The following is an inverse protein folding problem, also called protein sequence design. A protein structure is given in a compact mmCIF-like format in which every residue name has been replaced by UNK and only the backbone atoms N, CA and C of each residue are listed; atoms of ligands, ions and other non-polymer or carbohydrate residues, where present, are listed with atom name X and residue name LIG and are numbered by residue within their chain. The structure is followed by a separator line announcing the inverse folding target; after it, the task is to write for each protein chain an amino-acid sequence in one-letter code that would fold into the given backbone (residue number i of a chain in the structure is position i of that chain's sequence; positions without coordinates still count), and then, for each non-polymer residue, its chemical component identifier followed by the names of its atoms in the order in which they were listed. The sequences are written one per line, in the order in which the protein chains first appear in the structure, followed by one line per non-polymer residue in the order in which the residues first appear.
data_IF_025803398395
#
_entry.id   IF_025803398395
#
_cell.length_a   1.000
_cell.length_b   1.000
_cell.length_c   1.000
_cell.angle_alpha   90.00
_cell.angle_beta   90.00
_cell.angle_gamma   90.00
#
_symmetry.space_group_name_H-M   'P 1'
#
loop_
_entity.id
_entity.type
_entity.pdbx_description
1 polymer ?
#
# COMPACT_ATOMS: atom_id res chain seq x y z
N UNK A 1 -29.98 -21.91 9.37
CA UNK A 1 -28.58 -22.29 8.89
C UNK A 1 -29.17 -22.05 7.59
N UNK A 2 -27.93 -20.78 6.55
CA UNK A 2 -26.96 -20.48 7.39
C UNK A 2 -26.67 -19.14 6.87
N UNK A 3 -26.64 -17.73 7.38
CA UNK A 3 -25.72 -17.68 8.35
C UNK A 3 -24.15 -17.38 7.92
N UNK A 4 -23.98 -16.37 6.63
CA UNK A 4 -23.06 -15.76 5.95
C UNK A 4 -23.08 -14.77 5.50
N UNK A 5 -23.05 -13.43 5.86
CA UNK A 5 -22.78 -11.96 5.28
C UNK A 5 -21.31 -12.28 4.91
N UNK A 6 -21.25 -12.60 3.48
CA UNK A 6 -19.72 -12.49 3.06
C UNK A 6 -19.38 -10.85 2.90
N UNK A 7 -18.91 -10.78 4.27
CA UNK A 7 -17.85 -9.29 4.40
C UNK A 7 -17.23 -9.61 2.99
N UNK A 8 -17.11 -9.48 1.53
CA UNK A 8 -15.67 -9.44 0.76
C UNK A 8 -15.51 -8.14 1.38
N UNK A 9 -14.40 -8.44 1.87
CA UNK A 9 -13.39 -7.32 2.60
C UNK A 9 -13.03 -6.44 1.78
N UNK A 10 -14.03 -5.40 1.74
CA UNK A 10 -13.22 -3.88 0.60
C UNK A 10 -12.55 -3.07 1.71
N UNK A 11 -11.16 -3.22 1.14
CA UNK A 11 -10.32 -2.46 1.71
C UNK A 11 -8.66 -2.57 1.41
N UNK A 12 -8.07 -1.61 2.12
CA UNK A 12 -6.60 -1.28 2.26
C UNK A 12 -5.75 -1.64 2.89
N UNK A 13 -4.78 -2.87 3.10
CA UNK A 13 -4.06 -3.12 4.14
C UNK A 13 -2.55 -3.00 3.92
N UNK A 14 -1.69 -2.72 4.38
CA UNK A 14 -0.44 -2.38 4.74
C UNK A 14 0.57 -3.35 5.82
N UNK A 15 1.45 -3.70 4.90
CA UNK A 15 2.33 -5.07 5.11
C UNK A 15 3.31 -4.37 4.97
N UNK A 16 4.77 -5.25 5.96
CA UNK A 16 5.97 -5.56 5.53
C UNK A 16 6.41 -3.70 5.57
N UNK A 17 6.55 -3.38 6.50
CA UNK A 17 7.05 -2.48 7.31
C UNK A 17 8.42 -1.77 6.76
N UNK A 18 9.34 -0.93 6.33
CA UNK A 18 10.74 -0.44 6.42
C UNK A 18 11.42 0.97 6.81
N UNK A 19 12.01 1.03 7.53
CA UNK A 19 12.70 1.87 7.39
C UNK A 19 13.64 2.40 6.75
N UNK A 20 13.44 3.85 5.63
CA UNK A 20 14.01 4.62 5.02
C UNK A 20 14.22 5.86 5.16
N UNK A 21 15.80 6.02 5.35
CA UNK A 21 15.86 7.79 5.54
C UNK A 21 15.58 8.12 6.92
N UNK A 22 15.14 7.48 7.87
CA UNK A 22 14.48 7.31 9.09
C UNK A 22 12.69 7.35 9.03
N UNK A 23 12.21 7.50 7.84
CA UNK A 23 10.87 7.16 7.27
C UNK A 23 10.16 5.71 7.09
N UNK A 24 9.22 5.35 8.48
CA UNK A 24 8.33 4.12 7.91
C UNK A 24 7.67 3.68 7.15
N UNK A 25 7.72 3.24 5.80
CA UNK A 25 7.31 2.79 4.81
C UNK A 25 6.63 1.51 4.42
N UNK A 26 5.27 1.17 4.41
CA UNK A 26 5.28 0.04 3.40
C UNK A 26 5.73 -0.57 2.68
N UNK A 27 6.06 -1.75 2.61
CA UNK A 27 6.86 -2.44 1.22
C UNK A 27 5.60 -3.00 0.58
N UNK A 28 4.42 -3.08 0.91
CA UNK A 28 3.13 -3.83 0.66
C UNK A 28 1.81 -3.54 0.60
N UNK A 29 1.09 -2.72 -0.41
CA UNK A 29 0.10 -2.46 -0.27
C UNK A 29 -1.30 -3.48 -1.06
N UNK A 30 -1.93 -3.62 -0.07
CA UNK A 30 -3.21 -4.86 -0.87
C UNK A 30 -4.35 -4.29 -0.84
N UNK A 31 -5.06 -3.80 -2.26
CA UNK A 31 -6.50 -4.22 -2.39
C UNK A 31 -7.28 -5.06 -2.24
N UNK A 32 -8.21 -5.10 -1.03
CA UNK A 32 -8.85 -6.16 -1.70
C UNK A 32 -10.36 -5.41 -2.06
N UNK A 33 -11.04 -5.78 -3.60
CA UNK A 33 -12.08 -4.99 -3.85
C UNK A 33 -13.40 -6.58 -4.58
N UNK A 34 -14.06 -6.42 -4.73
CA UNK A 34 -15.28 -7.33 -5.08
C UNK A 34 -14.86 -8.86 -4.91
N UNK A 35 -13.99 -9.57 -4.14
CA UNK A 35 -13.60 -11.08 -3.62
C UNK A 35 -12.27 -11.00 -4.04
N UNK A 36 -11.93 -10.27 -4.93
CA UNK A 36 -10.56 -10.10 -5.61
C UNK A 36 -9.21 -9.28 -4.29
N UNK A 37 -7.85 -9.58 -4.77
CA UNK A 37 -7.08 -9.35 -3.59
C UNK A 37 -5.33 -8.86 -5.05
N UNK A 38 -5.54 -7.50 -4.97
CA UNK A 38 -4.72 -6.82 -5.92
C UNK A 38 -3.10 -6.66 -4.94
N UNK A 39 -2.22 -7.00 -5.25
CA UNK A 39 -0.71 -6.67 -4.88
C UNK A 39 -0.09 -5.35 -4.54
N UNK A 40 0.30 -4.60 -4.38
CA UNK A 40 1.58 -3.63 -4.58
C UNK A 40 2.58 -4.04 -3.86
N UNK A 41 3.92 -4.39 -4.67
CA UNK A 41 4.98 -4.39 -4.13
C UNK A 41 6.00 -3.23 -4.65
N UNK A 42 6.81 -2.49 -3.46
CA UNK A 42 7.32 -1.34 -3.89
C UNK A 42 8.57 -2.14 -3.63
N UNK A 43 9.91 -2.03 -4.69
CA UNK A 43 10.63 -2.33 -5.10
C UNK A 43 11.85 -1.16 -4.54
N UNK A 44 11.64 -0.01 -4.81
CA UNK A 44 12.61 1.28 -4.17
C UNK A 44 11.90 2.09 -3.55
N UNK A 45 12.39 2.94 -2.81
CA UNK A 45 11.75 4.22 -2.17
C UNK A 45 12.67 5.69 -2.44
N UNK A 46 12.81 6.67 -2.57
CA UNK A 46 13.50 7.92 -2.16
C UNK A 46 13.04 8.44 -1.12
N UNK A 47 13.14 9.23 -0.81
CA UNK A 47 12.84 10.25 0.03
C UNK A 47 13.84 11.53 -0.01
N UNK A 48 13.33 12.41 -0.55
CA UNK A 48 13.78 13.97 -0.66
C UNK A 48 14.99 13.87 -0.94
N UNK A 49 14.80 12.96 -2.96
CA UNK A 49 15.74 12.49 -3.55
C UNK A 49 15.18 13.17 -5.16
N UNK A 50 16.24 13.51 -5.72
CA UNK A 50 15.75 13.53 -7.55
C UNK A 50 14.78 14.79 -7.27
N UNK A 51 14.24 14.85 -6.60
CA UNK A 51 13.19 16.31 -7.13
C UNK A 51 14.10 17.79 -7.14
N UNK A 52 12.81 17.96 -7.80
CA UNK A 52 13.41 20.08 -7.32
C UNK A 52 11.91 21.08 -7.94
N UNK A 53 11.58 22.26 -6.95
CA UNK A 53 10.89 22.60 -7.21
C UNK A 53 9.16 22.59 -8.30
N UNK A 54 10.68 22.76 -9.49
CA UNK A 54 9.95 22.69 -11.24
C UNK A 54 8.87 21.42 -11.05
N UNK A 55 9.68 20.27 -10.68
CA UNK A 55 8.38 19.11 -10.22
C UNK A 55 7.43 19.45 -10.07
N UNK A 56 6.55 20.41 -9.40
CA UNK A 56 5.90 20.74 -8.37
C UNK A 56 4.55 21.68 -8.55
N UNK A 57 4.98 22.18 -10.06
CA UNK A 57 4.58 23.50 -10.96
C UNK A 57 3.55 23.06 -12.18
#
# INVERSE_FOLDING_TARGET
MNGQTIWKKHGVFTKIYKEVNGVKFPFTISIAIMGQTLDFKVQEIKINSDVSDADFE
#
